data_IF_753509660568
#
_entry.id   IF_753509660568
#
_cell.length_a   1.000
_cell.length_b   1.000
_cell.length_c   1.000
_cell.angle_alpha   90.00
_cell.angle_beta   90.00
_cell.angle_gamma   90.00
#
_symmetry.space_group_name_H-M   'P 1'
#
loop_
_entity.id
_entity.type
_entity.pdbx_description
1 polymer ?
#
# COMPACT_ATOMS: atom_id res chain seq x y z
N UNK A 1 -24.73 91.36 16.76
CA UNK A 1 -25.00 91.75 18.13
C UNK A 1 -25.06 90.58 18.21
N UNK A 2 -24.36 89.78 19.15
CA UNK A 2 -24.61 88.72 20.38
C UNK A 2 -24.73 87.32 19.92
N UNK A 3 -23.51 86.46 20.51
CA UNK A 3 -23.41 85.45 20.71
C UNK A 3 -24.13 84.84 21.81
N UNK A 4 -24.54 83.45 22.14
CA UNK A 4 -23.91 82.93 23.11
C UNK A 4 -23.10 81.21 22.63
N UNK A 5 -22.54 81.00 23.29
CA UNK A 5 -21.79 79.78 23.76
C UNK A 5 -21.99 78.75 23.61
N UNK A 6 -20.80 77.39 23.50
CA UNK A 6 -20.94 76.48 23.11
C UNK A 6 -21.27 75.46 24.42
N UNK A 7 -21.64 74.38 24.67
CA UNK A 7 -21.65 73.42 25.22
C UNK A 7 -20.47 71.81 24.42
N UNK A 8 -19.87 71.74 25.10
CA UNK A 8 -18.87 70.72 25.02
C UNK A 8 -19.51 69.50 25.77
N UNK A 9 -20.02 68.47 25.29
CA UNK A 9 -20.53 67.07 25.68
C UNK A 9 -19.37 66.23 25.10
N UNK A 10 -18.31 66.00 26.05
CA UNK A 10 -17.56 65.21 26.19
C UNK A 10 -17.84 63.42 26.24
N UNK A 11 -18.35 62.96 25.26
CA UNK A 11 -18.04 61.52 25.40
C UNK A 11 -17.01 61.15 25.36
N UNK A 12 -17.16 60.30 26.87
CA UNK A 12 -16.13 59.15 26.76
C UNK A 12 -15.95 57.96 26.08
N UNK A 13 -14.75 57.56 25.20
CA UNK A 13 -15.13 56.21 24.86
C UNK A 13 -15.25 55.12 25.88
N UNK A 14 -16.61 54.33 25.41
CA UNK A 14 -16.60 53.10 25.99
C UNK A 14 -15.47 52.12 25.22
N UNK A 15 -14.83 51.42 26.61
CA UNK A 15 -13.42 50.55 26.57
C UNK A 15 -14.58 49.44 26.38
N UNK A 16 -14.63 48.84 25.44
CA UNK A 16 -15.31 46.99 25.39
C UNK A 16 -14.50 46.17 25.59
N UNK A 17 -14.63 46.19 26.50
CA UNK A 17 -13.69 45.06 26.90
C UNK A 17 -13.95 43.69 26.55
N UNK A 18 -13.16 43.04 25.41
CA UNK A 18 -13.90 41.59 24.67
C UNK A 18 -13.12 41.04 25.66
N UNK A 19 -13.32 40.53 26.71
CA UNK A 19 -13.20 38.96 27.87
C UNK A 19 -13.39 37.88 26.81
N UNK A 20 -11.92 37.88 26.46
CA UNK A 20 -11.89 36.42 25.67
C UNK A 20 -11.79 35.19 26.49
N UNK A 21 -12.77 34.66 26.32
CA UNK A 21 -13.43 33.51 26.67
C UNK A 21 -12.29 32.44 26.41
N UNK A 22 -11.51 31.97 27.15
CA UNK A 22 -10.34 30.54 26.72
C UNK A 22 -11.05 29.96 27.14
N UNK A 23 -12.22 29.01 26.16
CA UNK A 23 -12.58 27.79 26.46
C UNK A 23 -11.24 26.74 26.26
N UNK A 24 -10.88 26.85 27.73
CA UNK A 24 -9.49 25.56 27.76
C UNK A 24 -10.33 24.52 26.99
N UNK A 25 -10.03 24.07 25.97
CA UNK A 25 -10.02 22.58 25.88
C UNK A 25 -9.90 22.00 26.79
N UNK A 26 -10.82 20.93 27.71
CA UNK A 26 -10.82 19.89 29.04
C UNK A 26 -9.34 18.78 28.05
N UNK A 27 -8.52 19.00 28.98
CA UNK A 27 -7.09 17.85 28.35
C UNK A 27 -7.97 16.46 29.70
N UNK A 28 -8.76 15.84 28.58
CA UNK A 28 -8.75 14.12 28.77
C UNK A 28 -7.86 13.21 28.93
N UNK A 29 -6.82 13.99 30.47
CA UNK A 29 -5.98 12.98 30.90
C UNK A 29 -7.23 12.34 31.62
N UNK A 30 -7.69 11.30 31.55
CA UNK A 30 -8.44 9.95 31.99
C UNK A 30 -8.56 8.80 30.93
N UNK A 31 -7.81 7.42 31.37
CA UNK A 31 -8.46 6.51 30.69
C UNK A 31 -9.66 6.34 30.40
N UNK A 32 -10.57 7.37 29.46
CA UNK A 32 -11.86 7.23 29.57
C UNK A 32 -12.09 5.31 29.22
N UNK A 33 -13.14 5.31 30.03
CA UNK A 33 -13.37 3.48 29.44
C UNK A 33 -14.14 3.45 28.54
N UNK A 34 -13.64 3.28 27.00
CA UNK A 34 -14.02 3.46 26.06
C UNK A 34 -15.62 2.22 25.61
N UNK A 35 -15.14 1.14 26.60
CA UNK A 35 -16.02 0.45 26.38
C UNK A 35 -17.72 0.30 26.63
N UNK A 36 -17.75 1.77 27.57
CA UNK A 36 -19.28 1.65 27.24
C UNK A 36 -19.67 3.14 26.66
N UNK A 37 -18.77 3.75 25.48
CA UNK A 37 -19.32 4.77 24.97
C UNK A 37 -19.93 4.02 23.86
N UNK A 38 -20.81 4.71 23.02
CA UNK A 38 -21.60 4.40 21.96
C UNK A 38 -20.48 5.08 20.82
N UNK A 39 -20.50 4.08 19.39
CA UNK A 39 -19.45 3.97 18.61
C UNK A 39 -19.37 5.79 17.89
N UNK A 40 -20.76 6.49 17.75
CA UNK A 40 -20.92 7.71 17.10
C UNK A 40 -20.10 8.67 18.37
N UNK A 41 -20.03 8.46 19.51
CA UNK A 41 -19.49 9.27 20.56
C UNK A 41 -17.96 9.08 20.25
N UNK A 42 -17.31 7.96 20.01
CA UNK A 42 -16.01 7.99 19.63
C UNK A 42 -15.74 8.76 18.39
N UNK A 43 -16.36 8.58 17.40
CA UNK A 43 -16.22 9.43 15.84
C UNK A 43 -16.52 10.99 16.28
N UNK A 44 -17.29 11.15 17.12
CA UNK A 44 -17.67 12.88 17.53
C UNK A 44 -16.19 13.33 18.30
N UNK A 45 -16.00 12.68 19.63
CA UNK A 45 -14.52 13.05 20.28
C UNK A 45 -13.62 13.63 19.35
N UNK A 46 -13.33 12.58 18.36
CA UNK A 46 -11.81 12.57 17.58
C UNK A 46 -11.71 13.20 16.28
N UNK A 47 -12.90 13.72 15.80
CA UNK A 47 -13.24 14.22 14.34
C UNK A 47 -13.05 15.58 14.66
N UNK A 48 -12.56 16.47 15.26
CA UNK A 48 -12.13 17.51 15.56
C UNK A 48 -10.57 17.57 15.23
N UNK A 49 -9.26 16.31 14.78
CA UNK A 49 -8.18 16.39 14.72
C UNK A 49 -7.97 15.71 16.40
N UNK A 50 -8.46 15.03 16.81
CA UNK A 50 -8.16 14.57 18.22
C UNK A 50 -7.24 13.35 17.90
N UNK A 51 -6.76 13.05 19.55
CA UNK A 51 -6.06 11.99 19.29
C UNK A 51 -6.58 10.71 20.21
N UNK A 52 -6.43 9.32 19.76
CA UNK A 52 -7.19 8.60 20.34
C UNK A 52 -5.67 6.88 20.53
N UNK A 53 -4.71 7.73 21.02
CA UNK A 53 -3.61 6.72 20.67
C UNK A 53 -3.73 5.41 21.90
N UNK A 54 -3.26 4.26 21.11
CA UNK A 54 -3.50 2.92 21.62
C UNK A 54 -4.95 2.95 22.35
N UNK A 55 -6.29 3.49 21.97
CA UNK A 55 -6.95 3.45 22.22
C UNK A 55 -8.03 1.63 21.45
N UNK A 56 -8.74 1.32 22.20
CA UNK A 56 -9.49 -0.13 21.89
C UNK A 56 -10.86 -0.05 21.21
N UNK A 57 -10.55 -0.15 20.34
CA UNK A 57 -11.60 -0.07 18.95
C UNK A 57 -12.35 -1.14 18.03
N UNK A 58 -11.92 -2.06 18.61
CA UNK A 58 -12.10 -3.31 17.71
C UNK A 58 -13.64 -3.75 17.87
N UNK A 59 -13.92 -4.57 16.50
CA UNK A 59 -15.25 -4.44 16.57
C UNK A 59 -16.15 -3.29 16.57
N UNK A 60 -16.30 -1.91 16.66
CA UNK A 60 -16.49 -0.77 16.61
C UNK A 60 -17.40 -0.79 15.41
N UNK A 61 -18.54 0.08 15.37
CA UNK A 61 -19.22 0.57 13.62
C UNK A 61 -18.68 2.32 13.76
N UNK A 62 -17.46 2.45 12.90
CA UNK A 62 -16.94 3.62 12.65
C UNK A 62 -17.62 3.87 11.46
N UNK A 63 -18.74 3.69 10.80
CA UNK A 63 -18.97 3.86 9.01
C UNK A 63 -18.97 5.46 9.10
N UNK A 64 -18.83 5.91 7.92
CA UNK A 64 -18.68 7.28 7.71
C UNK A 64 -18.43 8.13 8.70
N UNK A 65 -17.50 7.96 9.67
CA UNK A 65 -17.01 8.71 10.75
C UNK A 65 -15.70 9.74 10.29
N UNK A 66 -15.69 10.89 10.51
CA UNK A 66 -14.51 11.53 9.95
C UNK A 66 -13.44 11.83 10.26
N UNK A 67 -12.17 11.14 10.35
CA UNK A 67 -11.11 11.03 11.11
C UNK A 67 -10.31 12.30 10.84
N UNK A 68 -10.51 12.88 10.14
CA UNK A 68 -9.12 13.88 9.48
C UNK A 68 -8.47 14.67 10.19
N UNK A 69 -6.90 14.31 9.93
CA UNK A 69 -5.96 14.96 10.86
C UNK A 69 -5.84 14.65 12.33
N UNK A 70 -6.72 13.15 12.31
CA UNK A 70 -6.54 12.97 13.84
C UNK A 70 -5.22 11.66 14.02
N UNK A 71 -5.10 11.71 15.28
CA UNK A 71 -3.87 10.25 15.94
C UNK A 71 -4.63 9.40 16.78
N UNK A 72 -4.46 8.09 15.65
CA UNK A 72 -4.64 6.82 16.59
C UNK A 72 -3.03 5.89 16.19
N UNK A 73 -2.62 6.44 17.18
CA UNK A 73 -0.95 5.76 16.74
C UNK A 73 -1.29 4.67 17.40
N UNK A 74 -0.83 3.38 17.10
CA UNK A 74 -0.78 2.11 17.93
C UNK A 74 -2.38 1.94 18.55
N UNK A 75 -3.51 2.47 17.98
CA UNK A 75 -4.41 1.78 18.03
C UNK A 75 -5.22 0.25 18.07
N UNK A 76 -6.17 -0.33 18.62
CA UNK A 76 -6.87 -1.39 18.13
C UNK A 76 -7.68 -1.28 17.02
N UNK A 77 -8.10 -1.81 15.91
CA UNK A 77 -9.31 -1.86 15.52
C UNK A 77 -9.49 -3.09 14.60
N UNK A 78 -9.41 -4.20 15.25
CA UNK A 78 -9.38 -5.64 14.74
C UNK A 78 -10.85 -5.83 14.30
N UNK A 79 -11.11 -6.05 13.28
CA UNK A 79 -12.97 -5.99 13.03
C UNK A 79 -13.49 -5.10 13.10
N UNK A 80 -12.86 -4.04 13.47
CA UNK A 80 -13.98 -2.73 13.02
C UNK A 80 -14.59 -2.62 11.61
N UNK A 81 -16.01 -1.57 11.49
CA UNK A 81 -16.34 -1.35 10.31
C UNK A 81 -15.99 0.52 10.16
N UNK A 82 -15.65 0.82 9.12
CA UNK A 82 -15.31 1.44 8.54
C UNK A 82 -15.43 2.09 7.15
N UNK A 83 -16.45 1.97 6.65
CA UNK A 83 -16.95 1.74 5.44
C UNK A 83 -17.59 3.25 5.44
N UNK A 84 -16.55 4.22 3.97
CA UNK A 84 -16.96 5.48 3.91
C UNK A 84 -16.74 6.34 4.77
N UNK A 85 -15.27 5.64 6.09
CA UNK A 85 -14.89 7.22 6.83
C UNK A 85 -13.73 7.83 5.88
N UNK A 86 -13.90 9.13 6.64
CA UNK A 86 -12.66 9.85 6.20
C UNK A 86 -11.45 9.94 7.11
N UNK A 87 -9.72 9.61 6.41
CA UNK A 87 -8.77 9.87 6.96
C UNK A 87 -7.88 10.48 6.72
N UNK A 88 -8.65 11.27 6.16
CA UNK A 88 -7.26 12.52 5.66
C UNK A 88 -6.54 13.07 6.29
N UNK A 89 -5.11 12.91 5.70
CA UNK A 89 -4.02 13.24 6.68
C UNK A 89 -3.52 12.58 8.15
N UNK A 90 -4.94 11.64 8.81
CA UNK A 90 -4.90 11.38 9.28
C UNK A 90 -3.60 10.24 10.21
N UNK A 91 -2.85 10.02 11.57
CA UNK A 91 -2.29 9.47 11.77
C UNK A 91 -2.29 7.99 12.55
N UNK A 92 -2.59 6.85 11.61
CA UNK A 92 -2.17 5.73 12.27
C UNK A 92 -1.47 4.51 12.48
N UNK A 93 0.34 5.35 12.79
CA UNK A 93 1.09 4.20 12.49
C UNK A 93 0.89 3.28 13.92
N UNK A 94 1.21 1.90 13.55
CA UNK A 94 1.55 0.94 14.24
C UNK A 94 0.26 0.22 14.64
N UNK A 95 -0.79 0.79 14.02
CA UNK A 95 -2.72 0.90 14.37
C UNK A 95 -2.39 -0.24 13.68
N UNK A 96 -3.79 -1.79 14.08
CA UNK A 96 -3.72 -3.24 14.33
C UNK A 96 -5.55 -2.69 13.39
N UNK A 97 -5.71 -3.37 12.11
CA UNK A 97 -6.99 -3.04 11.34
C UNK A 97 -7.07 -4.18 10.82
N UNK A 98 -6.75 -5.40 11.36
CA UNK A 98 -6.67 -7.02 10.78
C UNK A 98 -8.59 -7.10 11.31
N UNK A 99 -8.98 -7.51 9.70
CA UNK A 99 -9.97 -8.21 8.95
C UNK A 99 -10.97 -6.99 9.25
N UNK A 100 -10.62 -5.28 9.20
CA UNK A 100 -11.31 -4.69 9.50
C UNK A 100 -12.02 -4.40 7.77
N UNK A 101 -13.81 -3.82 7.86
CA UNK A 101 -14.76 -3.70 6.81
C UNK A 101 -14.26 -2.10 6.01
N UNK A 102 -13.08 -1.41 5.64
CA UNK A 102 -12.61 -0.73 5.03
C UNK A 102 -12.75 -0.16 3.60
N UNK A 103 -14.04 -1.00 3.27
CA UNK A 103 -14.85 -0.34 2.00
C UNK A 103 -14.87 1.11 1.78
N UNK A 104 -14.35 1.75 0.19
CA UNK A 104 -14.90 2.89 -0.23
C UNK A 104 -14.26 4.08 1.35
N UNK A 105 -13.11 3.79 2.20
CA UNK A 105 -12.85 4.31 3.51
C UNK A 105 -11.79 5.70 2.21
N UNK A 106 -11.58 6.92 2.72
CA UNK A 106 -10.74 7.63 2.15
C UNK A 106 -9.68 8.14 2.76
N UNK A 107 -8.50 7.43 2.30
CA UNK A 107 -7.04 7.59 3.10
C UNK A 107 -6.41 8.87 2.48
N UNK A 108 -6.44 9.65 1.40
CA UNK A 108 -5.51 10.44 1.17
C UNK A 108 -4.62 11.26 2.13
N UNK A 109 -3.50 10.67 1.76
CA UNK A 109 -1.46 11.25 2.37
C UNK A 109 -2.02 11.11 3.87
N UNK A 110 -3.01 10.14 4.51
CA UNK A 110 -2.74 9.16 5.79
C UNK A 110 -1.51 8.51 5.60
N UNK A 111 -1.00 8.60 7.02
CA UNK A 111 0.29 7.52 7.68
C UNK A 111 -0.30 6.38 8.23
N UNK A 112 -0.45 5.20 7.94
CA UNK A 112 -0.20 3.95 8.19
C UNK A 112 1.38 3.48 8.13
N UNK A 113 2.33 3.68 8.48
CA UNK A 113 3.46 3.33 8.83
C UNK A 113 3.52 2.08 9.73
N UNK A 114 4.07 1.25 9.75
CA UNK A 114 3.84 -0.32 10.27
C UNK A 114 2.48 -0.52 10.76
N UNK A 115 1.27 -0.08 10.03
CA UNK A 115 0.07 -0.81 10.54
C UNK A 115 0.04 -1.94 10.04
N UNK A 116 -0.99 -3.16 10.85
CA UNK A 116 -1.73 -4.18 9.77
C UNK A 116 -2.89 -4.22 9.58
N UNK A 117 -3.14 -4.37 8.40
CA UNK A 117 -4.28 -4.94 8.00
C UNK A 117 -4.67 -6.23 7.30
N UNK A 118 -3.94 -7.59 7.83
CA UNK A 118 -4.22 -8.18 7.42
C UNK A 118 -5.74 -9.15 7.45
N UNK A 119 -6.28 -9.31 6.47
CA UNK A 119 -7.23 -9.78 6.41
C UNK A 119 -8.13 -8.91 6.19
N UNK A 120 -7.67 -7.17 6.30
CA UNK A 120 -9.25 -6.62 6.27
C UNK A 120 -9.51 -6.29 4.31
N UNK A 121 -10.56 -5.76 4.37
CA UNK A 121 -11.11 -5.34 3.43
C UNK A 121 -11.34 -4.03 2.92
N UNK A 122 -10.45 -3.77 1.83
CA UNK A 122 -10.32 -2.36 1.08
C UNK A 122 -11.07 -1.85 -0.01
N UNK A 123 -11.46 -2.55 -0.66
CA UNK A 123 -12.26 -2.90 -2.02
C UNK A 123 -12.65 -1.25 -1.71
N UNK A 124 -11.97 -0.62 -2.92
CA UNK A 124 -12.86 0.89 -3.55
C UNK A 124 -12.13 1.86 -2.57
N UNK A 125 -11.01 1.70 -1.93
CA UNK A 125 -10.58 2.51 -0.87
C UNK A 125 -9.84 3.79 -1.55
N UNK A 126 -10.01 4.77 -1.18
CA UNK A 126 -9.29 5.76 -1.83
C UNK A 126 -8.01 6.43 -0.75
N UNK A 127 -6.66 6.04 -1.60
CA UNK A 127 -5.85 6.22 -0.48
C UNK A 127 -4.39 6.54 -1.53
N UNK A 128 -4.66 7.26 -2.34
CA UNK A 128 -3.77 8.38 -3.08
C UNK A 128 -2.86 8.99 -2.08
N UNK A 129 -1.41 8.99 -2.36
CA UNK A 129 -0.07 9.92 -1.81
C UNK A 129 -0.17 8.97 -0.31
N UNK A 130 -1.11 8.17 0.27
CA UNK A 130 -0.68 7.47 1.79
C UNK A 130 0.36 7.07 1.64
N UNK A 131 0.93 6.70 3.01
CA UNK A 131 2.22 5.97 3.72
C UNK A 131 1.46 5.06 4.29
N UNK A 132 2.37 4.09 3.58
CA UNK A 132 2.05 2.50 3.67
C UNK A 132 3.49 1.75 3.83
N UNK A 133 4.31 2.59 4.37
CA UNK A 133 5.64 1.80 5.26
C UNK A 133 5.56 0.87 5.68
N UNK A 134 6.33 -0.34 5.52
CA UNK A 134 6.58 -1.54 6.47
C UNK A 134 4.68 -2.11 6.94
N UNK A 135 3.78 -2.01 6.07
CA UNK A 135 2.54 -2.80 6.89
C UNK A 135 2.79 -3.59 5.92
N UNK A 136 1.10 -4.51 6.88
CA UNK A 136 1.07 -5.99 7.03
C UNK A 136 -0.22 -6.03 5.91
N UNK A 137 -0.46 -6.00 4.80
CA UNK A 137 -1.56 -6.21 3.63
C UNK A 137 -1.55 -8.19 3.40
N UNK A 138 -1.40 -9.02 4.39
CA UNK A 138 -1.17 -10.47 3.83
C UNK A 138 -3.34 -10.55 4.22
N UNK A 139 -3.59 -11.43 2.69
CA UNK A 139 -4.68 -11.40 2.41
C UNK A 139 -5.82 -10.36 2.56
N UNK A 140 -5.06 -9.23 2.77
CA UNK A 140 -6.19 -8.31 2.18
C UNK A 140 -6.69 -8.42 1.25
N UNK A 141 -8.03 -7.61 0.86
CA UNK A 141 -8.58 -7.10 -0.21
C UNK A 141 -8.67 -5.32 -1.02
N UNK A 142 -7.66 -5.33 -1.63
CA UNK A 142 -7.71 -3.95 -2.39
C UNK A 142 -8.02 -3.94 -3.96
N UNK A 143 -8.60 -4.78 -3.93
CA UNK A 143 -9.63 -4.62 -5.20
C UNK A 143 -10.36 -3.28 -5.56
N UNK A 144 -9.63 -2.55 -7.14
CA UNK A 144 -10.73 -1.60 -7.53
C UNK A 144 -10.04 0.07 -6.25
N UNK A 145 -8.88 -0.48 -6.00
CA UNK A 145 -8.74 0.84 -4.80
C UNK A 145 -7.78 2.04 -5.78
N UNK A 146 -8.22 2.95 -5.26
CA UNK A 146 -6.88 4.32 -5.42
C UNK A 146 -5.95 4.10 -5.16
N UNK A 147 -4.39 4.03 -5.76
CA UNK A 147 -3.42 3.82 -4.53
C UNK A 147 -2.59 4.64 -5.18
N UNK A 148 -2.94 6.04 -5.90
CA UNK A 148 -1.92 6.46 -7.38
C UNK A 148 -0.94 7.31 -6.29
N UNK A 149 0.68 7.36 -6.48
CA UNK A 149 1.71 7.46 -5.80
C UNK A 149 1.48 7.47 -3.53
N UNK A 150 0.87 5.98 -3.99
CA UNK A 150 0.86 5.68 -2.46
C UNK A 150 2.17 4.50 -2.30
N UNK A 151 2.89 5.01 -0.91
CA UNK A 151 4.48 4.15 -0.80
C UNK A 151 4.40 3.19 0.01
N UNK A 152 4.46 1.61 -0.63
CA UNK A 152 4.20 0.25 -0.04
C UNK A 152 5.42 -0.39 0.67
N UNK A 153 6.76 0.51 0.36
CA UNK A 153 8.41 0.15 0.74
C UNK A 153 8.21 -0.68 1.79
N UNK A 154 9.07 -1.63 1.55
CA UNK A 154 9.27 -3.06 2.86
C UNK A 154 7.67 -3.45 3.24
N UNK A 155 6.44 -2.84 2.60
CA UNK A 155 5.42 -3.80 3.08
C UNK A 155 5.14 -5.20 2.82
N UNK A 156 4.47 -6.03 3.22
CA UNK A 156 4.01 -7.63 3.41
C UNK A 156 2.85 -7.60 2.28
N UNK A 157 2.95 -7.92 1.12
CA UNK A 157 1.87 -8.18 0.49
C UNK A 157 1.54 -9.77 0.09
N UNK A 158 1.75 -10.13 0.80
CA UNK A 158 1.61 -11.67 0.85
C UNK A 158 0.31 -12.42 0.31
N UNK A 159 -0.36 -12.58 -0.77
CA UNK A 159 -1.94 -12.75 -1.36
C UNK A 159 -2.37 -11.69 -1.07
N UNK A 160 -1.86 -10.68 -1.27
CA UNK A 160 -3.07 -9.18 -1.09
C UNK A 160 -3.46 -9.27 -2.61
N UNK A 161 -5.23 -8.88 -2.69
CA UNK A 161 -5.84 -8.67 -3.87
C UNK A 161 -5.90 -7.26 -3.97
N UNK A 162 -4.91 -6.61 -5.11
CA UNK A 162 -4.90 -5.55 -5.92
C UNK A 162 -5.70 -5.82 -7.77
N UNK A 163 -6.13 -6.21 -7.77
CA UNK A 163 -6.82 -6.48 -9.00
C UNK A 163 -7.85 -5.34 -9.32
N UNK A 164 -7.69 -4.55 -10.58
CA UNK A 164 -8.29 -3.29 -11.00
C UNK A 164 -7.87 -2.60 -10.29
N UNK A 165 -6.83 -2.36 -9.60
CA UNK A 165 -6.44 -1.19 -8.55
C UNK A 165 -5.64 0.05 -9.83
N UNK A 166 -5.55 1.38 -9.08
CA UNK A 166 -4.75 2.45 -9.87
C UNK A 166 -3.62 2.48 -9.10
N UNK A 167 -2.62 2.28 -9.33
CA UNK A 167 -1.28 2.10 -8.49
C UNK A 167 0.07 3.31 -9.54
N UNK A 168 -0.63 4.51 -10.23
CA UNK A 168 0.27 5.02 -10.75
C UNK A 168 1.15 5.67 -10.65
N UNK A 169 2.72 5.63 -10.63
CA UNK A 169 3.85 5.95 -9.84
C UNK A 169 3.97 5.52 -8.47
N UNK A 170 2.86 4.36 -7.67
CA UNK A 170 3.40 4.03 -6.80
C UNK A 170 4.22 3.83 -5.97
N UNK A 171 4.77 2.96 -4.66
CA UNK A 171 6.04 2.75 -4.69
C UNK A 171 5.59 0.84 -3.86
N UNK A 172 6.69 0.25 -4.77
CA UNK A 172 6.36 -0.99 -4.39
C UNK A 172 7.85 -1.56 -3.68
N UNK A 173 8.79 -0.77 -3.26
CA UNK A 173 10.15 -1.29 -3.49
C UNK A 173 10.23 -1.91 -2.14
N UNK A 174 10.74 -3.21 -2.84
CA UNK A 174 11.41 -4.28 -1.07
C UNK A 174 10.10 -4.53 -0.58
N UNK A 175 9.36 -5.02 -1.12
CA UNK A 175 7.97 -5.72 -1.10
C UNK A 175 8.00 -7.04 -0.88
N UNK A 176 7.41 -7.64 0.05
CA UNK A 176 7.25 -9.09 0.01
C UNK A 176 5.49 -9.83 -0.61
N UNK A 177 5.35 -9.86 -2.20
CA UNK A 177 4.15 -10.06 -2.68
C UNK A 177 3.98 -10.92 -3.03
N UNK A 178 4.13 -11.98 -2.44
CA UNK A 178 3.83 -13.40 -2.64
C UNK A 178 2.99 -14.26 -2.96
N UNK A 179 2.14 -14.21 -4.66
CA UNK A 179 0.93 -14.88 -4.67
C UNK A 179 -0.19 -13.53 -4.74
N UNK A 180 0.67 -12.22 -4.57
CA UNK A 180 -0.19 -11.32 -4.92
C UNK A 180 -1.26 -11.10 -6.06
N UNK A 181 -2.31 -10.86 -6.24
CA UNK A 181 -3.23 -10.58 -7.27
C UNK A 181 -3.15 -9.42 -7.97
N UNK A 182 -2.57 -9.00 -9.18
CA UNK A 182 -2.60 -7.11 -9.72
C UNK A 182 -3.55 -7.64 -11.37
N UNK A 183 -4.22 -8.98 -11.54
CA UNK A 183 -4.80 -8.74 -12.80
C UNK A 183 -5.39 -7.35 -13.15
N UNK A 184 -5.34 -7.10 -13.93
CA UNK A 184 -6.10 -5.83 -14.71
C UNK A 184 -5.88 -4.25 -14.04
N UNK A 185 -4.65 -4.30 -12.78
CA UNK A 185 -4.48 -3.42 -12.20
C UNK A 185 -3.25 -2.57 -13.23
N UNK A 186 -3.28 -1.23 -12.88
CA UNK A 186 -2.99 0.15 -13.37
C UNK A 186 -1.27 0.18 -12.57
N UNK A 187 -0.56 -0.26 -13.05
CA UNK A 187 0.85 -0.37 -12.25
C UNK A 187 1.81 0.64 -13.15
N UNK A 188 1.79 1.58 -13.63
CA UNK A 188 2.21 2.30 -14.47
C UNK A 188 3.18 3.45 -13.96
N UNK A 189 3.90 3.75 -14.44
CA UNK A 189 5.34 4.17 -13.77
C UNK A 189 6.02 3.62 -12.19
N UNK A 190 5.76 2.86 -11.93
CA UNK A 190 5.42 2.39 -10.28
C UNK A 190 6.69 2.05 -10.40
N UNK A 191 7.32 2.05 -9.05
CA UNK A 191 8.78 1.25 -8.61
C UNK A 191 8.54 0.06 -7.50
N UNK A 192 8.71 -1.01 -8.56
CA UNK A 192 8.80 -2.22 -7.73
C UNK A 192 10.33 -2.63 -7.73
N UNK A 193 11.34 -1.86 -7.17
CA UNK A 193 12.57 -2.56 -7.24
C UNK A 193 12.74 -3.58 -5.81
N UNK A 194 14.03 -4.46 -6.28
CA UNK A 194 14.11 -5.30 -5.26
C UNK A 194 12.88 -6.13 -5.07
N UNK A 195 11.47 -6.24 -5.10
CA UNK A 195 10.23 -6.61 -4.49
C UNK A 195 10.51 -8.14 -5.07
N UNK A 196 10.04 -9.17 -4.09
CA UNK A 196 9.62 -10.40 -4.25
C UNK A 196 8.17 -10.58 -5.05
N UNK A 197 7.96 -11.04 -5.62
CA UNK A 197 6.52 -11.36 -6.95
C UNK A 197 6.59 -12.81 -7.35
N UNK A 198 6.29 -13.71 -6.62
CA UNK A 198 6.70 -14.78 -7.06
C UNK A 198 5.40 -15.21 -6.86
N UNK A 199 4.80 -16.51 -8.18
CA UNK A 199 3.90 -16.34 -8.10
C UNK A 199 2.61 -15.41 -8.06
N UNK A 200 3.11 -14.37 -8.17
CA UNK A 200 2.12 -13.26 -8.30
C UNK A 200 1.54 -13.11 -9.88
N UNK A 201 0.08 -12.37 -9.88
CA UNK A 201 -0.66 -12.49 -10.70
C UNK A 201 -0.34 -11.46 -12.00
N UNK A 202 -0.07 -11.09 -12.57
CA UNK A 202 0.07 -9.66 -13.56
C UNK A 202 -0.89 -9.60 -14.85
N UNK A 203 -1.48 -10.96 -14.85
CA UNK A 203 -2.45 -10.95 -15.98
C UNK A 203 -3.39 -9.43 -16.39
N UNK A 204 -3.04 -9.19 -17.51
CA UNK A 204 -3.45 -7.95 -18.26
C UNK A 204 -3.24 -6.71 -17.06
N UNK A 205 -2.15 -6.80 -16.66
CA UNK A 205 -2.10 -5.40 -15.93
C UNK A 205 -0.82 -4.87 -16.72
N UNK A 206 -1.14 -3.37 -16.35
CA UNK A 206 -0.51 -2.20 -17.20
C UNK A 206 1.06 -1.84 -16.57
N UNK A 207 1.95 -2.44 -16.68
CA UNK A 207 3.26 -1.89 -16.13
C UNK A 207 4.33 -0.95 -16.68
N UNK A 208 3.56 0.04 -17.94
CA UNK A 208 4.58 0.89 -18.71
C UNK A 208 5.50 1.56 -18.55
N UNK A 209 6.18 1.89 -18.05
CA UNK A 209 7.67 2.50 -17.96
C UNK A 209 8.10 2.07 -16.30
N UNK A 210 7.36 1.00 -15.80
CA UNK A 210 7.54 0.79 -13.90
C UNK A 210 9.01 0.44 -14.33
N UNK A 211 9.43 0.31 -12.93
CA UNK A 211 10.88 0.20 -12.66
C UNK A 211 10.89 -1.75 -12.07
N UNK A 212 11.33 -2.43 -12.14
CA UNK A 212 11.38 -3.84 -11.82
C UNK A 212 12.92 -4.29 -11.67
N UNK A 213 13.84 -3.30 -11.49
CA UNK A 213 14.88 -3.56 -11.34
C UNK A 213 15.28 -3.99 -9.90
N UNK A 214 16.25 -5.63 -10.37
CA UNK A 214 15.95 -6.17 -9.04
C UNK A 214 15.55 -7.14 -8.68
N UNK A 215 13.90 -7.58 -9.53
CA UNK A 215 12.75 -7.85 -8.45
C UNK A 215 12.50 -9.45 -8.80
N UNK A 216 12.61 -10.39 -8.19
CA UNK A 216 12.14 -11.91 -8.37
C UNK A 216 10.85 -12.13 -8.58
N UNK A 217 10.57 -13.15 -9.64
CA UNK A 217 9.39 -13.04 -10.98
C UNK A 217 8.89 -14.23 -11.04
N UNK A 218 9.62 -15.73 -9.94
CA UNK A 218 9.64 -16.78 -10.63
C UNK A 218 7.82 -17.68 -10.25
N UNK A 219 7.78 -17.92 -11.03
CA UNK A 219 6.06 -18.73 -11.60
C UNK A 219 5.16 -17.14 -11.32
N UNK A 220 6.08 -16.00 -11.64
CA UNK A 220 4.44 -14.92 -11.80
C UNK A 220 4.07 -15.30 -13.37
N UNK A 221 2.81 -14.62 -13.47
CA UNK A 221 2.19 -14.63 -14.87
C UNK A 221 1.90 -13.36 -15.55
N UNK A 222 2.78 -13.15 -16.33
CA UNK A 222 2.32 -11.70 -17.30
C UNK A 222 1.23 -11.98 -18.45
N UNK A 223 0.72 -12.94 -18.78
CA UNK A 223 -0.23 -13.14 -19.57
C UNK A 223 -1.23 -11.75 -20.19
N UNK A 224 -1.04 -11.19 -21.06
CA UNK A 224 -1.27 -10.40 -21.64
C UNK A 224 -1.25 -8.59 -20.68
N UNK A 225 0.04 -8.62 -20.20
CA UNK A 225 0.55 -7.70 -19.48
C UNK A 225 1.03 -6.43 -19.99
N UNK A 226 1.12 -5.16 -20.31
CA UNK A 226 1.79 -4.28 -20.94
C UNK A 226 2.98 -4.12 -20.04
N UNK A 227 4.24 -3.66 -21.06
CA UNK A 227 5.22 -3.82 -20.40
C UNK A 227 6.16 -2.45 -20.92
N UNK A 228 5.74 -1.83 -21.53
CA UNK A 228 6.65 -0.79 -22.74
C UNK A 228 7.52 0.08 -22.11
N UNK A 229 8.09 0.24 -22.34
CA UNK A 229 9.46 1.00 -21.51
C UNK A 229 9.87 0.61 -20.09
N UNK A 230 8.98 -0.88 -20.00
CA UNK A 230 9.86 -1.11 -18.49
C UNK A 230 10.84 -1.80 -18.26
N UNK A 231 11.85 -0.66 -16.86
CA UNK A 231 13.07 -1.03 -16.87
C UNK A 231 13.04 -3.20 -15.87
N UNK A 232 13.74 -3.88 -16.71
CA UNK A 232 13.99 -5.02 -15.65
C UNK A 232 15.38 -5.48 -15.54
N UNK A 233 16.22 -4.14 -15.55
CA UNK A 233 17.60 -4.72 -15.15
C UNK A 233 17.90 -5.34 -14.14
N UNK A 234 18.74 -6.59 -14.28
CA UNK A 234 18.16 -7.45 -13.16
C UNK A 234 17.49 -8.10 -12.74
N UNK A 235 16.63 -8.32 -13.18
CA UNK A 235 15.05 -8.69 -12.60
C UNK A 235 15.44 -10.32 -12.80
N UNK A 236 14.87 -11.40 -12.27
CA UNK A 236 14.41 -12.70 -12.31
C UNK A 236 13.08 -12.93 -12.62
N UNK A 237 13.16 -13.14 -14.29
CA UNK A 237 11.84 -13.36 -14.50
C UNK A 237 12.27 -14.82 -15.06
N UNK A 238 13.00 -15.95 -14.72
CA UNK A 238 13.41 -17.10 -15.71
C UNK A 238 12.28 -18.02 -14.89
N UNK A 239 11.43 -17.54 -14.24
CA UNK A 239 10.58 -18.88 -14.00
C UNK A 239 9.12 -18.47 -14.59
N UNK A 240 9.21 -17.31 -14.68
CA UNK A 240 7.70 -16.26 -15.55
C UNK A 240 7.12 -16.89 -15.92
N UNK A 241 5.15 -16.85 -16.30
CA UNK A 241 4.35 -17.48 -17.02
C UNK A 241 4.06 -16.24 -18.27
N UNK A 242 3.68 -16.74 -19.57
CA UNK A 242 2.69 -16.09 -19.93
C UNK A 242 3.65 -14.56 -21.09
N UNK A 243 4.66 -14.79 -20.73
CA UNK A 243 5.40 -13.58 -21.27
C UNK A 243 5.87 -13.75 -22.53
N UNK A 244 5.69 -13.01 -23.89
CA UNK A 244 6.16 -12.89 -25.08
C UNK A 244 7.46 -11.81 -25.64
N UNK A 245 7.95 -12.40 -26.43
CA UNK A 245 9.17 -11.75 -27.01
C UNK A 245 8.92 -10.42 -27.08
N UNK A 246 7.20 -9.72 -27.67
CA UNK A 246 6.91 -8.09 -28.13
C UNK A 246 6.81 -7.94 -26.44
N UNK A 247 6.33 -8.24 -25.38
CA UNK A 247 6.43 -7.75 -24.00
C UNK A 247 7.73 -7.49 -23.64
N UNK A 248 8.51 -8.57 -24.05
CA UNK A 248 10.46 -8.39 -23.50
C UNK A 248 10.81 -7.41 -23.84
N UNK A 249 10.40 -7.32 -25.89
CA UNK A 249 11.36 -6.65 -26.71
C UNK A 249 10.79 -5.13 -26.39
N UNK A 250 9.57 -4.62 -25.58
CA UNK A 250 8.89 -3.31 -25.64
C UNK A 250 9.85 -2.97 -24.42
N UNK A 251 10.08 -3.54 -23.33
CA UNK A 251 10.67 -3.57 -22.30
C UNK A 251 12.58 -3.30 -22.58
N UNK A 252 13.47 -3.17 -21.63
CA UNK A 252 14.75 -2.97 -21.82
C UNK A 252 15.55 -3.26 -20.26
N UNK A 253 16.46 -4.11 -20.89
CA UNK A 253 17.44 -4.98 -19.35
C UNK A 253 18.53 -4.70 -19.88
N UNK A 254 19.42 -5.66 -19.08
CA UNK A 254 21.10 -5.80 -18.91
C UNK A 254 21.36 -7.34 -18.37
N UNK A 255 22.67 -7.72 -18.83
CA UNK A 255 23.04 -9.23 -18.62
C UNK A 255 22.75 -9.39 -17.41
N UNK A 256 22.08 -9.05 -16.54
CA UNK A 256 21.93 -9.86 -15.11
C UNK A 256 20.35 -9.76 -15.49
N UNK A 257 19.71 -9.43 -16.65
CA UNK A 257 17.90 -9.85 -16.69
C UNK A 257 18.19 -11.67 -16.68
N UNK A 258 17.22 -11.95 -16.17
CA UNK A 258 16.76 -12.86 -16.17
C UNK A 258 15.82 -13.91 -16.93
N UNK A 259 15.19 -14.10 -18.20
CA UNK A 259 14.36 -14.55 -18.93
C UNK A 259 14.28 -16.10 -19.13
N UNK A 260 12.56 -16.40 -19.29
CA UNK A 260 12.61 -18.20 -19.71
C UNK A 260 13.24 -18.05 -21.19
N UNK A 261 13.38 -19.46 -21.07
CA UNK A 261 14.07 -20.13 -22.37
C UNK A 261 13.49 -19.31 -23.82
N UNK A 262 14.36 -18.67 -24.47
CA UNK A 262 13.94 -18.34 -25.63
C UNK A 262 13.84 -17.00 -26.18
N UNK A 263 13.78 -16.33 -24.71
CA UNK A 263 13.43 -14.76 -24.73
C UNK A 263 14.23 -14.30 -25.11
N UNK A 264 14.79 -13.12 -25.25
CA UNK A 264 15.51 -12.04 -25.28
C UNK A 264 15.42 -10.57 -25.39
N UNK A 265 15.83 -10.04 -24.76
CA UNK A 265 15.97 -8.58 -24.13
C UNK A 265 16.81 -7.35 -24.87
N UNK A 266 15.99 -6.22 -24.87
CA UNK A 266 16.74 -5.39 -25.70
C UNK A 266 17.64 -4.91 -24.19
N UNK A 267 18.74 -3.39 -24.63
CA UNK A 267 19.81 -3.15 -23.56
C UNK A 267 18.96 -1.77 -23.34
N UNK A 268 19.12 -1.24 -22.30
CA UNK A 268 18.83 0.09 -21.71
C UNK A 268 19.44 1.05 -22.06
N UNK A 269 20.43 0.76 -22.69
CA UNK A 269 21.39 2.18 -23.29
C UNK A 269 21.02 2.90 -24.80
N UNK A 270 20.90 3.82 -24.98
CA UNK A 270 20.25 4.25 -26.24
C UNK A 270 21.72 4.19 -27.20
N UNK A 271 21.73 3.01 -28.05
CA UNK A 271 22.48 2.86 -29.08
C UNK A 271 22.82 1.34 -29.43
N UNK A 272 22.48 0.74 -30.39
CA UNK A 272 22.53 -0.34 -30.75
C UNK A 272 21.94 -1.52 -29.83
N UNK A 273 20.68 -2.39 -30.94
CA UNK A 273 20.35 -3.90 -30.21
C UNK A 273 21.51 -4.48 -29.74
N UNK A 274 22.13 -4.68 -28.43
CA UNK A 274 22.46 -5.70 -28.44
C UNK A 274 21.70 -6.94 -27.64
N UNK A 275 21.27 -7.98 -28.25
CA UNK A 275 20.42 -9.14 -28.09
C UNK A 275 20.87 -9.88 -27.18
N UNK A 276 20.95 -9.57 -25.62
CA UNK A 276 21.37 -10.17 -24.64
C UNK A 276 20.77 -11.50 -24.38
N UNK A 277 21.27 -12.74 -24.84
CA UNK A 277 20.64 -14.02 -24.56
C UNK A 277 20.79 -14.48 -22.99
N UNK A 278 20.12 -15.47 -22.93
CA UNK A 278 20.05 -15.72 -21.31
C UNK A 278 21.36 -17.36 -21.53
N UNK A 279 22.40 -17.58 -20.49
CA UNK A 279 22.99 -18.39 -20.58
C UNK A 279 22.01 -19.82 -20.79
N UNK A 280 22.50 -20.92 -21.25
CA UNK A 280 21.51 -22.15 -21.22
C UNK A 280 21.56 -22.92 -19.52
N UNK A 281 20.90 -22.73 -18.72
CA UNK A 281 20.82 -23.40 -17.69
C UNK A 281 22.05 -24.46 -17.24
N UNK A 282 22.53 -24.89 -16.36
CA UNK A 282 23.35 -25.55 -16.22
C UNK A 282 22.98 -27.29 -16.26
N UNK A 283 23.55 -28.33 -16.96
CA UNK A 283 23.37 -29.57 -17.07
C UNK A 283 22.91 -29.98 -15.10
N UNK A 284 21.38 -30.71 -15.54
CA UNK A 284 21.20 -31.23 -14.02
C UNK A 284 22.05 -32.39 -13.82
N UNK A 285 22.44 -32.12 -12.47
CA UNK A 285 22.82 -33.37 -11.89
C UNK A 285 23.31 -34.88 -12.13
N UNK A 286 23.69 -35.52 -12.26
CA UNK A 286 23.94 -36.81 -12.90
C UNK A 286 23.08 -37.57 -11.52
N UNK A 287 22.02 -38.56 -11.94
CA UNK A 287 20.96 -39.28 -11.07
C UNK A 287 21.73 -40.07 -10.33
N UNK A 288 22.11 -40.05 -9.71
CA UNK A 288 22.88 -41.21 -8.37
C UNK A 288 22.22 -42.76 -8.48
N UNK A 289 23.17 -43.74 -9.28
CA UNK A 289 22.37 -45.18 -9.15
C UNK A 289 21.87 -45.47 -8.22
N UNK A 290 20.53 -46.15 -8.89
CA UNK A 290 19.31 -46.68 -8.36
C UNK A 290 20.80 -48.30 -7.37
N UNK A 291 20.57 -48.02 -6.53
CA UNK A 291 21.16 -49.09 -5.80
C UNK A 291 20.27 -50.22 -5.96
N UNK A 292 21.15 -51.76 -6.47
CA UNK A 292 19.98 -52.53 -6.45
C UNK A 292 20.04 -53.23 -4.76
N UNK A 293 18.56 -53.26 -4.87
CA UNK A 293 18.37 -54.03 -3.41
C UNK A 293 18.84 -55.62 -3.51
N UNK A 294 20.03 -55.76 -2.85
CA UNK A 294 20.61 -57.19 -2.65
C UNK A 294 19.28 -57.66 -1.96
N UNK A 295 18.73 -58.82 -2.14
CA UNK A 295 17.90 -60.18 -1.60
C UNK A 295 18.13 -60.71 -1.05
N UNK A 296 18.84 -60.81 0.06
CA UNK A 296 19.56 -62.15 0.97
C UNK A 296 18.57 -62.57 0.90
N UNK A 297 18.58 -64.06 0.15
CA UNK A 297 17.77 -65.31 0.51
C UNK A 297 18.25 -65.91 1.41
N UNK A 298 17.79 -66.14 2.77
CA UNK A 298 17.61 -66.50 4.21
C UNK A 298 17.09 -68.14 3.75
N UNK A 299 17.88 -69.04 3.35
CA UNK A 299 17.51 -70.60 3.49
C UNK A 299 18.04 -70.96 4.30
N UNK A 300 16.97 -71.59 4.89
CA UNK A 300 16.24 -72.96 5.98
C UNK A 300 16.03 -71.91 7.36
#
# INVERSE_FOLDING_TARGET
MKRPLALLHRLAPATVALSGLLIAAPAFAGVANLSQMQDRDVARMVSLGGSCNRCELSGRDLSGATFTGASFTNATLVGATLRGAELLGSNFSGSDFSRADMRGVEMLGANFTNAVFSGANLTGAEATGANLIGTNFQDANLSSAELNGANFNRAILTRTRFNSSEMFGATLANVRAVGADFSNAEINASNLTNGVFDSAKFNNASLDSARLTGASFDRANFSGASMNRADIRGADLSGARGLTQDQVHDACGDGATRLPNGLTVRSCGGGSIRVIRTPPAPPAPPIPPRQRNLVVASGR
#
